data_IF_331504325640
#
_entry.id   IF_331504325640
#
_cell.length_a   1.000
_cell.length_b   1.000
_cell.length_c   1.000
_cell.angle_alpha   90.00
_cell.angle_beta   90.00
_cell.angle_gamma   90.00
#
_symmetry.space_group_name_H-M   'P 1'
#
loop_
_entity.id
_entity.type
_entity.pdbx_description
1 polymer ?
#
# COMPACT_ATOMS: atom_id res chain seq x y z
N UNK A 1 13.53 14.30 -2.39
CA UNK A 1 14.26 15.61 -1.88
C UNK A 1 13.66 16.68 -1.01
N UNK A 2 14.48 17.26 0.08
CA UNK A 2 13.93 17.70 1.44
C UNK A 2 14.06 19.53 0.40
N UNK A 3 12.79 19.80 0.93
CA UNK A 3 12.90 21.04 1.33
C UNK A 3 12.25 21.51 2.59
N UNK A 4 13.34 22.51 3.88
CA UNK A 4 12.74 23.28 4.21
C UNK A 4 13.29 22.14 5.47
N UNK A 5 13.62 20.72 5.35
CA UNK A 5 13.86 20.05 6.53
C UNK A 5 12.96 19.21 7.07
N UNK A 6 11.47 19.13 5.72
CA UNK A 6 10.93 18.58 6.09
C UNK A 6 10.58 17.36 4.79
N UNK A 7 10.27 16.30 4.86
CA UNK A 7 10.58 14.81 3.77
C UNK A 7 9.17 15.64 2.71
N UNK A 8 9.15 16.07 1.67
CA UNK A 8 8.63 16.60 0.60
C UNK A 8 7.82 15.03 0.07
N UNK A 9 8.85 13.82 -0.34
CA UNK A 9 8.80 12.91 -1.15
C UNK A 9 9.83 11.91 -1.14
N UNK A 10 9.32 10.69 -0.89
CA UNK A 10 10.28 9.71 -1.15
C UNK A 10 9.91 8.83 -2.32
N UNK A 11 11.01 8.09 -2.80
CA UNK A 11 11.41 7.68 -4.30
C UNK A 11 11.78 6.51 -3.99
N UNK A 12 10.70 5.37 -4.16
CA UNK A 12 11.44 4.16 -3.97
C UNK A 12 11.20 3.06 -5.54
N UNK A 13 12.39 2.57 -5.61
CA UNK A 13 12.66 2.47 -7.41
C UNK A 13 13.18 0.64 -7.05
N UNK A 14 12.69 0.35 -8.47
CA UNK A 14 12.97 -1.14 -8.77
C UNK A 14 11.88 -1.82 -7.85
N UNK A 15 11.31 -2.59 -7.86
CA UNK A 15 10.26 -3.21 -6.93
C UNK A 15 10.04 -2.47 -5.66
N UNK A 16 9.18 -1.90 -6.01
CA UNK A 16 8.94 -0.57 -4.94
C UNK A 16 7.36 -1.71 -4.18
N UNK A 17 7.84 -1.89 -2.64
CA UNK A 17 6.42 -2.50 -2.09
C UNK A 17 6.04 -1.57 -0.66
N UNK A 18 5.36 -1.43 -0.29
CA UNK A 18 4.42 -1.00 0.99
C UNK A 18 3.74 -1.50 1.31
N UNK A 19 3.86 -2.15 2.80
CA UNK A 19 3.04 -3.19 3.41
C UNK A 19 2.72 -2.44 4.71
N UNK A 20 1.24 -2.55 5.15
CA UNK A 20 0.37 -2.50 6.65
C UNK A 20 -0.54 -3.36 6.97
N UNK A 21 -0.16 -3.10 8.31
CA UNK A 21 -1.31 -4.22 9.06
C UNK A 21 -2.40 -3.37 8.46
N UNK A 22 -3.64 -4.17 8.36
CA UNK A 22 -4.98 -4.20 8.01
C UNK A 22 -6.11 -4.24 9.46
N UNK A 23 -4.93 -4.94 10.34
CA UNK A 23 -5.69 -5.26 11.71
C UNK A 23 -4.87 -5.96 12.50
N UNK A 24 -5.14 -5.19 13.95
CA UNK A 24 -3.75 -5.53 14.80
C UNK A 24 -4.01 -6.74 15.46
N UNK A 25 -4.97 -7.52 15.24
CA UNK A 25 -5.18 -8.94 16.14
C UNK A 25 -4.59 -9.96 15.06
N UNK A 26 -5.12 -9.71 13.89
CA UNK A 26 -5.18 -10.56 13.02
C UNK A 26 -3.76 -10.28 11.65
N UNK A 27 -2.88 -11.37 11.32
CA UNK A 27 -2.07 -11.29 10.61
C UNK A 27 -2.34 -10.70 8.82
N UNK A 28 -3.57 -10.03 8.89
CA UNK A 28 -4.07 -9.25 7.90
C UNK A 28 -2.91 -8.13 7.01
N UNK A 29 -2.97 -7.93 5.78
CA UNK A 29 -1.95 -7.03 5.50
C UNK A 29 -2.27 -6.60 4.30
N UNK A 30 -2.84 -4.95 3.89
CA UNK A 30 -2.77 -4.20 3.37
C UNK A 30 -1.48 -3.91 2.23
N UNK A 31 -1.71 -4.19 1.16
CA UNK A 31 -0.39 -4.32 0.00
C UNK A 31 0.14 -3.20 -1.28
N UNK A 32 0.52 -3.35 -1.57
CA UNK A 32 0.91 -2.18 -2.81
C UNK A 32 1.82 -2.53 -3.32
N UNK A 33 2.26 -2.65 -4.48
CA UNK A 33 3.59 -2.98 -5.02
C UNK A 33 3.26 -2.04 -6.56
N UNK A 34 4.61 -1.63 -6.78
CA UNK A 34 4.86 -1.84 -8.43
C UNK A 34 6.47 -1.61 -8.85
N UNK A 35 6.71 -1.62 -10.16
CA UNK A 35 8.22 -0.80 -10.46
C UNK A 35 8.64 0.00 -10.00
N UNK A 36 8.02 1.48 -9.88
CA UNK A 36 8.58 2.79 -8.99
C UNK A 36 7.27 3.28 -8.38
N UNK A 37 7.69 3.60 -6.95
CA UNK A 37 6.91 4.49 -6.42
C UNK A 37 7.28 5.55 -6.03
N UNK A 38 6.30 6.69 -6.17
CA UNK A 38 6.36 8.27 -5.64
C UNK A 38 5.61 8.61 -4.06
N UNK A 39 5.95 8.69 -3.02
CA UNK A 39 5.30 8.78 -1.89
C UNK A 39 5.31 10.56 -1.78
N UNK A 40 4.09 11.14 -1.51
CA UNK A 40 4.38 12.67 -1.60
C UNK A 40 3.53 13.22 0.12
N UNK A 41 3.97 13.88 0.79
CA UNK A 41 3.89 14.27 1.91
C UNK A 41 3.32 15.79 2.24
N UNK A 42 2.67 15.84 2.99
CA UNK A 42 1.60 17.19 2.75
C UNK A 42 1.74 17.05 4.80
N UNK A 43 2.43 18.14 5.63
CA UNK A 43 2.45 18.48 6.82
C UNK A 43 2.59 17.39 7.46
N UNK A 44 3.78 16.74 6.93
CA UNK A 44 4.36 15.36 7.38
C UNK A 44 3.98 14.12 7.75
N UNK A 45 2.60 13.92 6.59
CA UNK A 45 1.47 12.76 6.81
C UNK A 45 2.30 12.27 5.02
N UNK A 46 2.02 11.67 4.72
CA UNK A 46 1.92 10.62 3.56
C UNK A 46 0.25 10.93 2.86
N UNK A 47 0.34 11.48 1.88
CA UNK A 47 -1.22 11.86 1.28
C UNK A 47 -1.56 11.45 0.18
N UNK A 48 -0.33 11.28 -0.57
CA UNK A 48 -0.38 10.65 -2.21
C UNK A 48 0.44 9.65 -2.32
N UNK A 49 0.58 8.72 -3.08
CA UNK A 49 1.55 7.53 -3.78
C UNK A 49 1.19 7.69 -5.26
N UNK A 50 2.48 7.50 -6.06
CA UNK A 50 2.32 7.13 -7.49
C UNK A 50 2.90 6.37 -7.24
N UNK A 51 1.95 5.09 -8.71
CA UNK A 51 3.12 4.08 -8.30
C UNK A 51 2.97 3.96 -10.18
N UNK A 52 4.22 3.28 -10.80
CA UNK A 52 4.31 3.58 -11.80
C UNK A 52 4.91 2.39 -12.37
N UNK A 53 4.39 1.40 -13.45
CA UNK A 53 3.97 0.23 -14.14
C UNK A 53 3.76 -0.88 -13.27
N UNK A 54 3.18 -2.05 -13.58
CA UNK A 54 2.96 -3.23 -12.94
C UNK A 54 2.85 -2.92 -11.30
N UNK A 55 1.49 -2.01 -11.24
CA UNK A 55 0.55 -1.71 -10.42
C UNK A 55 -0.01 -2.96 -9.80
N UNK A 56 0.12 -3.59 -8.36
CA UNK A 56 -0.82 -4.55 -8.05
C UNK A 56 -1.54 -4.04 -6.78
N UNK A 57 -2.04 -4.45 -5.91
CA UNK A 57 -2.58 -4.19 -4.93
C UNK A 57 -3.58 -5.32 -4.37
N UNK A 58 -3.81 -5.02 -2.76
CA UNK A 58 -4.24 -6.45 -1.75
C UNK A 58 -4.72 -5.19 -0.74
N UNK A 59 -6.08 -5.17 -0.71
CA UNK A 59 -6.56 -4.16 -0.01
C UNK A 59 -8.18 -5.11 1.36
N UNK A 60 -8.19 -5.04 2.30
CA UNK A 60 -8.92 -5.65 3.21
C UNK A 60 -10.32 -4.33 3.24
N UNK A 61 -11.04 -5.05 2.91
CA UNK A 61 -12.25 -3.84 2.66
C UNK A 61 -13.00 -4.27 3.87
N UNK A 62 -13.88 -3.37 4.46
CA UNK A 62 -14.95 -3.08 5.46
C UNK A 62 -15.95 -2.66 5.05
N UNK A 63 -17.06 -2.62 5.76
CA UNK A 63 -18.26 -2.00 5.38
C UNK A 63 -18.51 -0.66 6.71
N UNK A 64 -19.29 -0.38 6.05
CA UNK A 64 -19.67 1.30 7.36
C UNK A 64 -19.58 1.15 8.86
N UNK A 65 -19.62 0.04 9.42
CA UNK A 65 -20.07 -0.61 10.28
C UNK A 65 -18.55 -0.64 11.18
N UNK A 66 -17.34 -0.79 10.12
CA UNK A 66 -16.01 -1.15 10.16
C UNK A 66 -15.53 -2.74 10.05
N UNK A 67 -16.71 -3.83 9.56
CA UNK A 67 -16.33 -4.88 9.44
C UNK A 67 -16.11 -5.07 8.61
N UNK A 68 -14.93 -6.50 8.63
CA UNK A 68 -14.51 -6.97 6.79
C UNK A 68 -15.19 -7.67 6.58
N UNK A 69 -15.06 -7.24 5.28
CA UNK A 69 -16.12 -7.79 4.30
C UNK A 69 -15.94 -9.16 3.05
N UNK A 70 -14.58 -8.41 2.71
CA UNK A 70 -13.82 -9.22 1.74
C UNK A 70 -12.23 -8.34 1.87
N UNK A 71 -11.32 -8.68 0.34
CA UNK A 71 -10.34 -8.45 0.07
C UNK A 71 -10.61 -8.39 -1.25
N UNK A 72 -10.21 -6.90 -1.59
CA UNK A 72 -10.03 -6.29 -3.13
C UNK A 72 -8.67 -6.38 -3.51
N UNK A 73 -8.24 -7.34 -4.93
CA UNK A 73 -7.42 -7.54 -5.43
C UNK A 73 -7.22 -6.76 -6.82
N UNK A 74 -6.35 -6.22 -7.31
CA UNK A 74 -6.19 -5.43 -7.79
C UNK A 74 -4.99 -4.80 -9.00
N UNK A 75 -4.96 -4.95 -10.36
CA UNK A 75 -3.62 -4.62 -11.01
C UNK A 75 -4.39 -3.81 -12.03
N UNK A 76 -2.80 -2.98 -12.45
CA UNK A 76 -3.10 -2.02 -13.56
C UNK A 76 -1.54 -1.89 -14.12
N UNK A 77 -1.04 -1.22 -15.59
CA UNK A 77 -0.25 -0.02 -15.43
C UNK A 77 0.10 1.00 -14.69
N UNK A 78 -0.91 1.94 -13.96
CA UNK A 78 -0.35 3.06 -12.87
C UNK A 78 -1.47 3.44 -12.15
N UNK A 79 -1.05 3.61 -11.04
CA UNK A 79 -2.13 3.73 -9.96
C UNK A 79 -1.74 5.10 -9.04
N UNK A 80 -2.90 5.51 -8.66
CA UNK A 80 -2.66 6.61 -8.03
C UNK A 80 -3.56 6.46 -6.62
N UNK A 81 -3.17 6.53 -5.43
CA UNK A 81 -3.49 6.73 -3.77
C UNK A 81 -3.20 7.99 -3.47
N UNK A 82 -4.64 8.13 -2.49
CA UNK A 82 -4.83 9.03 -1.70
C UNK A 82 -4.86 8.49 -0.39
N UNK A 83 -4.41 9.03 0.62
CA UNK A 83 -4.62 9.18 2.25
C UNK A 83 -4.78 10.27 3.06
N UNK A 84 -5.54 10.00 3.84
CA UNK A 84 -6.38 11.09 4.74
C UNK A 84 -6.05 10.43 6.57
N UNK A 85 -5.39 11.43 6.93
CA UNK A 85 -4.84 10.64 8.37
C UNK A 85 -4.15 8.86 8.39
N UNK A 86 -2.99 9.05 7.34
CA UNK A 86 -2.40 7.81 7.48
C UNK A 86 -3.91 6.50 6.95
N UNK A 87 -4.77 6.93 6.99
CA UNK A 87 -5.78 5.91 6.28
C UNK A 87 -6.35 6.12 4.95
N UNK A 88 -6.53 4.98 4.22
CA UNK A 88 -6.70 4.72 2.73
C UNK A 88 -8.14 5.55 2.75
N UNK A 89 -7.98 6.51 1.35
CA UNK A 89 -9.14 7.45 0.89
C UNK A 89 -9.56 6.66 -0.46
N UNK A 90 -8.23 6.25 -1.07
CA UNK A 90 -8.69 6.49 -2.40
C UNK A 90 -7.42 5.27 -3.05
N UNK A 91 -8.08 4.69 -4.14
CA UNK A 91 -7.44 3.66 -5.07
C UNK A 91 -7.81 4.09 -6.42
N UNK A 92 -7.35 4.57 -7.41
CA UNK A 92 -7.46 5.03 -9.18
C UNK A 92 -6.15 4.24 -9.83
N UNK A 93 -6.62 2.92 -10.47
CA UNK A 93 -5.76 2.45 -11.50
C UNK A 93 -6.15 3.41 -12.67
N UNK A 94 -5.23 3.80 -13.74
CA UNK A 94 -5.52 4.94 -14.48
C UNK A 94 -5.55 4.25 -15.94
N UNK A 95 -4.94 2.54 -15.86
CA UNK A 95 -4.76 1.97 -17.20
C UNK A 95 -4.56 0.56 -17.10
N UNK A 96 -5.65 0.10 -18.09
CA UNK A 96 -5.72 -1.25 -17.90
C UNK A 96 -5.60 -1.87 -16.67
N UNK A 97 -7.43 -1.45 -15.82
CA UNK A 97 -7.43 -2.02 -14.41
C UNK A 97 -8.25 -3.23 -14.37
N UNK A 98 -7.54 -4.69 -13.84
CA UNK A 98 -8.23 -5.44 -13.38
C UNK A 98 -8.17 -5.74 -12.33
N UNK A 99 -9.49 -5.76 -11.94
CA UNK A 99 -9.77 -6.13 -10.45
C UNK A 99 -10.45 -7.28 -9.78
N UNK A 100 -10.32 -8.15 -8.50
CA UNK A 100 -11.35 -9.13 -8.31
C UNK A 100 -11.76 -8.79 -6.99
N UNK A 101 -12.98 -8.92 -6.26
CA UNK A 101 -13.38 -9.07 -4.74
C UNK A 101 -13.63 -10.30 -4.44
N UNK A 102 -12.59 -11.11 -2.98
CA UNK A 102 -12.77 -12.20 -2.60
C UNK A 102 -13.94 -11.33 -1.33
N UNK A 103 -14.92 -12.01 -0.97
CA UNK A 103 -16.17 -11.92 0.05
C UNK A 103 -15.09 -12.73 0.93
N UNK A 104 -15.16 -12.60 2.46
CA UNK A 104 -14.49 -12.90 3.76
C UNK A 104 -14.64 -14.42 3.79
N UNK A 105 -15.45 -15.40 3.41
CA UNK A 105 -15.53 -16.83 3.20
C UNK A 105 -14.44 -17.30 2.64
N UNK A 106 -14.25 -16.82 1.40
CA UNK A 106 -13.78 -17.34 -0.04
C UNK A 106 -12.14 -16.98 -0.08
N UNK A 107 -11.50 -16.58 0.66
CA UNK A 107 -9.94 -16.06 0.03
C UNK A 107 -9.28 -17.35 0.50
N UNK A 108 -8.37 -17.94 -0.28
CA UNK A 108 -7.56 -18.93 0.36
C UNK A 108 -6.26 -17.95 0.77
N UNK A 109 -5.19 -18.38 1.54
CA UNK A 109 -4.16 -17.88 2.03
C UNK A 109 -3.13 -16.97 1.03
N UNK A 110 -3.27 -17.74 -0.07
CA UNK A 110 -2.09 -17.69 -1.22
C UNK A 110 -2.96 -16.63 -1.93
N UNK A 111 -4.44 -16.40 -2.10
CA UNK A 111 -4.68 -14.92 -2.77
C UNK A 111 -4.87 -13.70 -2.11
N UNK A 112 -4.19 -14.10 -0.17
CA UNK A 112 -3.99 -12.17 0.35
C UNK A 112 -2.87 -11.88 0.46
N UNK A 113 -1.34 -12.67 -0.49
CA UNK A 113 -0.18 -11.96 -0.35
C UNK A 113 0.05 -11.56 -2.25
N UNK A 114 1.33 -10.64 -2.52
CA UNK A 114 0.99 -10.41 -3.63
C UNK A 114 3.02 -10.94 -3.35
N UNK A 115 3.30 -11.28 -4.60
CA UNK A 115 4.32 -11.62 -4.97
C UNK A 115 5.83 -10.92 -4.85
N UNK A 116 6.62 -11.46 -3.85
CA UNK A 116 7.81 -10.20 -3.11
C UNK A 116 7.45 -9.77 -1.88
N UNK A 117 6.30 -10.41 -1.44
CA UNK A 117 6.00 -9.96 0.19
C UNK A 117 7.24 -10.51 1.43
N UNK A 118 7.18 -9.10 1.95
CA UNK A 118 7.91 -9.44 3.08
C UNK A 118 7.95 -8.61 4.47
N UNK A 119 7.34 -9.17 5.59
CA UNK A 119 6.74 -9.01 6.63
C UNK A 119 8.25 -8.99 7.33
N UNK A 120 9.25 -8.31 7.73
CA UNK A 120 10.09 -8.16 8.78
C UNK A 120 9.87 -7.34 10.04
N UNK A 121 9.28 -7.16 11.20
CA UNK A 121 9.06 -6.29 12.21
C UNK A 121 10.53 -5.28 12.53
N UNK A 122 11.75 -7.04 12.66
CA UNK A 122 12.81 -6.48 13.16
C UNK A 122 13.60 -5.30 12.41
N UNK A 123 13.21 -5.08 10.76
CA UNK A 123 14.01 -4.40 9.76
C UNK A 123 13.10 -2.88 10.05
N UNK A 124 12.23 -3.00 10.24
CA UNK A 124 11.68 -1.52 10.77
C UNK A 124 12.33 -0.37 10.91
N UNK A 125 12.72 0.79 10.38
CA UNK A 125 13.47 1.48 10.82
C UNK A 125 13.35 2.48 12.17
N UNK A 126 13.93 1.69 13.21
CA UNK A 126 13.36 2.38 14.84
C UNK A 126 13.53 3.58 15.28
N UNK A 127 14.70 4.31 14.01
CA UNK A 127 14.84 5.75 13.86
C UNK A 127 14.90 6.18 12.20
N UNK A 128 14.97 7.84 12.59
CA UNK A 128 14.81 8.58 11.46
C UNK A 128 16.10 8.29 10.24
N UNK A 129 16.86 7.79 10.48
CA UNK A 129 17.93 7.42 9.18
C UNK A 129 17.81 5.64 9.30
N UNK A 130 16.90 5.01 10.02
CA UNK A 130 16.85 3.43 9.87
C UNK A 130 16.31 3.42 8.46
N UNK A 131 16.24 3.76 7.10
CA UNK A 131 15.41 3.71 5.55
C UNK A 131 17.07 3.09 4.73
N UNK A 132 17.54 1.96 5.05
CA UNK A 132 18.55 0.88 3.88
C UNK A 132 18.37 1.44 2.53
N UNK A 133 18.84 1.68 1.87
CA UNK A 133 19.01 1.71 0.24
C UNK A 133 18.98 0.02 -0.21
#
# INVERSE_FOLDING_TARGET
LLSNKEIHSIYLKEKAFIISKADSLLPNFNQIKGENMVGYFLEKKLHKIEVNKQAETIFFAKDDAEKYIGVNKASGNNMLIFLADNTLKSITFIKDPEGIFYPIKEPSPKDLILKGFNWDESEKPTDKFGVFY
#
